data_IF_340167688804
#
_entry.id   IF_340167688804
#
_cell.length_a   1.000
_cell.length_b   1.000
_cell.length_c   1.000
_cell.angle_alpha   90.00
_cell.angle_beta   90.00
_cell.angle_gamma   90.00
#
_symmetry.space_group_name_H-M   'P 1'
#
loop_
_entity.id
_entity.type
_entity.pdbx_description
1 polymer ?
#
# COMPACT_ATOMS: atom_id res chain seq x y z
N UNK A 1 -6.51 -41.55 -22.00
CA UNK A 1 -6.94 -40.93 -23.12
C UNK A 1 -6.42 -39.36 -22.35
N UNK A 2 -5.41 -38.65 -22.87
CA UNK A 2 -5.27 -37.44 -22.84
C UNK A 2 -6.01 -36.37 -23.74
N UNK A 3 -6.91 -35.88 -23.33
CA UNK A 3 -7.90 -34.83 -24.17
C UNK A 3 -6.66 -33.52 -24.58
N UNK A 4 -6.13 -33.46 -26.01
CA UNK A 4 -5.54 -32.47 -26.51
C UNK A 4 -6.05 -31.52 -27.36
N UNK A 5 -6.41 -30.39 -26.92
CA UNK A 5 -7.12 -29.41 -27.41
C UNK A 5 -6.35 -28.58 -28.73
N UNK A 6 -6.70 -28.51 -29.89
CA UNK A 6 -6.01 -28.21 -30.78
C UNK A 6 -5.82 -26.59 -30.62
N UNK A 7 -4.49 -26.21 -30.81
CA UNK A 7 -3.66 -25.31 -30.91
C UNK A 7 -3.63 -24.69 -32.34
N UNK A 8 -4.46 -23.57 -32.58
CA UNK A 8 -4.80 -22.66 -33.73
C UNK A 8 -4.13 -21.68 -33.50
N UNK A 9 -2.97 -21.77 -34.85
CA UNK A 9 -2.26 -20.73 -34.59
C UNK A 9 -1.58 -19.55 -35.56
N UNK A 10 -3.21 -19.10 -35.69
CA UNK A 10 -3.23 -17.87 -36.83
C UNK A 10 -4.36 -17.10 -36.66
N UNK A 11 -4.64 -16.58 -35.37
CA UNK A 11 -5.10 -15.39 -35.31
C UNK A 11 -4.90 -14.45 -34.39
N UNK A 12 -3.30 -13.67 -34.22
CA UNK A 12 -3.16 -12.59 -33.43
C UNK A 12 -1.36 -11.99 -33.95
N UNK A 13 -1.87 -11.19 -35.10
CA UNK A 13 -1.37 -10.46 -35.43
C UNK A 13 -1.69 -8.43 -35.51
N UNK A 14 -3.18 -8.57 -35.23
CA UNK A 14 -3.42 -7.31 -35.31
C UNK A 14 -3.11 -6.18 -34.52
N UNK A 15 -3.02 -7.25 -32.97
CA UNK A 15 -2.53 -5.84 -31.90
C UNK A 15 -1.65 -4.92 -31.75
N UNK A 16 -0.58 -5.37 -32.80
CA UNK A 16 1.10 -4.62 -33.05
C UNK A 16 0.96 -3.16 -33.57
N UNK A 17 0.11 -3.04 -34.88
CA UNK A 17 -0.55 -2.31 -35.72
C UNK A 17 -1.17 -0.85 -34.83
N UNK A 18 -1.55 -1.08 -33.89
CA UNK A 18 -2.70 0.52 -33.47
C UNK A 18 -1.64 1.32 -32.23
N UNK A 19 -0.27 0.82 -31.56
CA UNK A 19 0.07 1.50 -30.81
C UNK A 19 1.32 1.92 -31.11
N UNK A 20 2.19 1.82 -32.30
CA UNK A 20 3.04 2.38 -33.17
C UNK A 20 3.32 3.96 -33.97
N UNK A 21 2.75 4.79 -33.36
CA UNK A 21 2.84 6.15 -34.60
C UNK A 21 3.65 6.93 -33.27
N UNK A 22 4.85 7.28 -33.60
CA UNK A 22 5.54 8.48 -32.81
C UNK A 22 4.95 10.02 -32.73
N UNK A 23 4.49 10.14 -31.47
CA UNK A 23 4.01 11.32 -31.30
C UNK A 23 4.87 13.07 -30.88
N UNK A 24 4.83 13.83 -31.72
CA UNK A 24 5.52 15.02 -31.88
C UNK A 24 5.96 15.60 -30.60
N UNK A 25 6.80 15.67 -29.64
CA UNK A 25 7.06 16.50 -28.40
C UNK A 25 6.37 17.51 -28.33
N UNK A 26 5.71 17.77 -27.64
CA UNK A 26 5.64 19.17 -26.95
C UNK A 26 6.01 19.51 -25.67
N UNK A 27 6.11 20.66 -25.24
CA UNK A 27 6.98 21.04 -24.02
C UNK A 27 6.25 21.74 -22.90
N UNK A 28 5.81 20.75 -22.04
CA UNK A 28 5.01 21.13 -20.70
C UNK A 28 5.15 20.32 -19.51
N UNK A 29 6.60 20.03 -19.21
CA UNK A 29 7.21 19.68 -18.20
C UNK A 29 7.31 20.70 -16.49
N UNK A 30 7.00 21.95 -16.84
CA UNK A 30 7.43 22.55 -16.14
C UNK A 30 5.76 22.86 -14.79
N UNK A 31 4.89 22.62 -15.36
CA UNK A 31 3.52 23.15 -14.65
C UNK A 31 3.35 21.98 -14.08
N UNK A 32 3.93 20.79 -14.34
CA UNK A 32 3.14 19.35 -13.71
C UNK A 32 4.04 18.84 -12.14
N UNK A 33 5.06 19.71 -12.12
CA UNK A 33 6.13 18.85 -10.59
C UNK A 33 5.00 19.87 -9.56
N UNK A 34 4.29 20.66 -10.01
CA UNK A 34 3.65 21.82 -8.90
C UNK A 34 2.06 21.00 -8.60
N UNK A 35 1.40 20.16 -9.76
CA UNK A 35 0.42 19.67 -9.06
C UNK A 35 0.59 18.39 -8.13
N UNK A 36 1.46 17.59 -8.42
CA UNK A 36 2.14 16.54 -7.64
C UNK A 36 2.84 17.00 -6.17
N UNK A 37 3.38 18.17 -5.97
CA UNK A 37 3.87 18.38 -4.76
C UNK A 37 2.45 19.10 -3.80
N UNK A 38 1.50 19.73 -4.31
CA UNK A 38 0.55 20.11 -4.30
C UNK A 38 -0.64 18.99 -3.54
N UNK A 39 -1.26 18.39 -3.55
CA UNK A 39 -1.52 16.80 -4.14
C UNK A 39 -1.26 16.17 -2.44
N UNK A 40 0.02 15.84 -2.29
CA UNK A 40 0.76 15.17 -1.35
C UNK A 40 0.91 16.28 0.43
N UNK A 41 0.78 17.53 0.11
CA UNK A 41 0.42 18.66 0.86
C UNK A 41 -0.63 18.46 1.72
N UNK A 42 -1.94 18.83 0.34
CA UNK A 42 -3.47 18.78 1.04
C UNK A 42 -3.33 17.89 1.86
N UNK A 43 -3.37 16.40 1.75
CA UNK A 43 -3.16 15.17 2.15
C UNK A 43 -2.56 15.52 3.55
N UNK A 44 -1.78 15.90 3.91
CA UNK A 44 -0.65 15.61 4.77
C UNK A 44 -1.33 17.21 5.95
N UNK A 45 -1.83 17.89 5.09
CA UNK A 45 -2.36 19.04 6.03
C UNK A 45 -4.30 18.17 6.87
N UNK A 46 -5.09 17.62 5.71
CA UNK A 46 -6.13 17.39 6.24
C UNK A 46 -5.78 16.08 7.47
N UNK A 47 -5.12 15.13 7.05
CA UNK A 47 -4.90 14.20 7.99
C UNK A 47 -4.18 14.88 9.63
N UNK A 48 -3.53 16.38 9.28
CA UNK A 48 -3.08 16.70 10.60
C UNK A 48 -4.30 17.48 11.27
N UNK A 49 -5.18 18.01 10.64
CA UNK A 49 -6.48 18.80 10.89
C UNK A 49 -6.94 17.64 11.89
N UNK A 50 -7.48 16.62 11.26
CA UNK A 50 -8.34 15.45 11.98
C UNK A 50 -7.61 15.04 13.04
N UNK A 51 -6.36 14.85 13.26
CA UNK A 51 -5.58 14.26 14.36
C UNK A 51 -5.89 15.39 15.79
N UNK A 52 -6.31 16.41 15.10
CA UNK A 52 -5.49 17.93 16.10
C UNK A 52 -7.18 17.82 16.66
N UNK A 53 -7.97 17.76 16.17
CA UNK A 53 -9.48 17.74 16.51
C UNK A 53 -10.21 16.65 17.26
N UNK A 54 -9.67 15.79 17.11
CA UNK A 54 -10.01 13.85 17.78
C UNK A 54 -8.81 14.82 19.14
N UNK A 55 -7.79 14.71 19.10
CA UNK A 55 -7.06 15.25 20.19
C UNK A 55 -7.40 16.68 21.69
N UNK A 56 -8.67 17.10 20.72
CA UNK A 56 -9.21 18.41 21.54
C UNK A 56 -10.16 17.81 22.29
N UNK A 57 -10.91 17.04 21.43
CA UNK A 57 -12.04 16.60 22.23
C UNK A 57 -12.38 15.36 23.30
N UNK A 58 -11.10 14.69 23.01
CA UNK A 58 -10.85 13.72 24.13
C UNK A 58 -10.10 14.24 25.69
N UNK A 59 -9.36 15.81 25.22
CA UNK A 59 -9.46 15.97 26.15
C UNK A 59 -10.15 17.03 26.98
N UNK A 60 -11.40 17.88 26.45
CA UNK A 60 -12.36 18.07 26.68
C UNK A 60 -13.25 16.85 27.27
N UNK A 61 -13.42 15.95 26.82
CA UNK A 61 -14.41 14.72 27.59
C UNK A 61 -13.39 14.20 28.97
N UNK A 62 -12.41 14.38 28.82
CA UNK A 62 -11.24 13.65 30.38
C UNK A 62 -11.50 14.58 31.36
N UNK A 63 -11.68 16.25 31.34
CA UNK A 63 -12.03 17.09 32.37
C UNK A 63 -13.30 17.21 32.81
N UNK A 64 -14.35 17.22 31.94
CA UNK A 64 -16.12 16.69 32.52
C UNK A 64 -16.08 16.50 33.80
N UNK A 65 -15.64 15.24 34.20
CA UNK A 65 -16.16 14.74 35.57
C UNK A 65 -15.11 15.58 36.71
N UNK A 66 -14.31 16.30 36.34
CA UNK A 66 -13.53 17.17 37.24
C UNK A 66 -14.25 18.42 37.64
N UNK A 67 -14.72 18.86 36.39
CA UNK A 67 -15.56 20.09 36.40
C UNK A 67 -17.14 20.11 37.20
N UNK A 68 -17.61 19.15 36.60
CA UNK A 68 -19.00 18.00 37.58
C UNK A 68 -19.00 18.24 39.06
N UNK A 69 -17.59 18.22 39.61
CA UNK A 69 -17.63 18.09 41.24
C UNK A 69 -17.26 19.42 41.99
N UNK A 70 -17.12 20.29 40.96
CA UNK A 70 -16.82 21.76 41.47
C UNK A 70 -17.55 22.81 41.20
N UNK A 71 -18.63 22.79 40.31
CA UNK A 71 -19.55 23.72 39.72
C UNK A 71 -21.09 22.75 40.67
N UNK A 72 -21.21 23.99 41.61
CA UNK A 72 -23.02 24.19 42.32
C UNK A 72 -24.12 24.61 41.68
N UNK A 73 -23.69 24.48 39.91
CA UNK A 73 -24.99 24.95 39.60
C UNK A 73 -25.00 24.13 38.21
N UNK A 74 -26.54 23.68 38.29
CA UNK A 74 -26.70 22.41 37.11
C UNK A 74 -27.03 23.11 35.81
N UNK A 75 -26.93 24.34 35.80
CA UNK A 75 -27.33 25.25 34.59
C UNK A 75 -25.82 25.02 34.15
N UNK A 76 -24.82 25.02 34.61
CA UNK A 76 -23.13 25.40 33.84
C UNK A 76 -22.57 23.78 32.96
N UNK A 77 -23.47 22.58 33.99
CA UNK A 77 -22.95 21.56 33.17
C UNK A 77 -24.02 21.28 32.25
N UNK A 78 -25.16 21.92 32.18
CA UNK A 78 -26.02 21.37 30.94
C UNK A 78 -25.93 22.27 30.13
N UNK A 79 -25.13 23.35 29.75
CA UNK A 79 -24.72 24.18 28.44
C UNK A 79 -23.34 23.66 28.21
N UNK A 80 -22.21 22.69 29.30
CA UNK A 80 -21.26 22.31 28.48
C UNK A 80 -21.70 20.89 27.54
N UNK A 81 -22.79 20.38 28.27
CA UNK A 81 -22.71 19.15 27.33
C UNK A 81 -23.91 19.53 26.04
N UNK A 82 -24.35 20.41 26.27
CA UNK A 82 -25.03 21.29 24.81
C UNK A 82 -24.00 21.39 24.22
N UNK A 83 -22.78 22.10 24.75
CA UNK A 83 -21.84 22.75 23.25
C UNK A 83 -20.85 21.96 23.13
N UNK A 84 -21.10 20.64 23.92
CA UNK A 84 -19.92 19.00 23.91
C UNK A 84 -21.26 18.29 22.66
N UNK A 85 -22.42 18.15 22.46
CA UNK A 85 -23.15 17.51 21.67
C UNK A 85 -23.33 17.97 20.70
N UNK A 86 -23.29 19.80 20.13
CA UNK A 86 -23.08 20.15 18.81
C UNK A 86 -21.60 19.99 18.54
N UNK A 87 -20.78 20.04 19.11
CA UNK A 87 -19.22 19.72 18.45
C UNK A 87 -19.01 18.34 17.95
N UNK A 88 -19.65 17.25 18.64
CA UNK A 88 -19.93 16.21 17.98
C UNK A 88 -20.49 16.33 16.93
N UNK A 89 -21.96 16.60 16.68
CA UNK A 89 -22.47 16.57 15.87
C UNK A 89 -21.47 17.23 14.60
N UNK A 90 -21.01 18.50 15.24
CA UNK A 90 -20.42 19.28 13.72
C UNK A 90 -19.06 18.30 13.47
N UNK A 91 -18.49 17.22 14.06
CA UNK A 91 -16.87 16.82 13.83
C UNK A 91 -17.63 15.71 12.92
N UNK A 92 -18.79 14.91 13.32
CA UNK A 92 -18.83 13.83 12.50
C UNK A 92 -19.85 14.57 11.46
N UNK A 93 -20.37 15.27 11.25
CA UNK A 93 -20.61 16.08 9.81
C UNK A 93 -19.64 16.62 8.88
N UNK A 94 -18.55 17.07 9.47
CA UNK A 94 -17.32 17.00 8.77
C UNK A 94 -16.78 16.10 8.29
N UNK A 95 -16.54 15.10 9.01
CA UNK A 95 -16.13 14.06 8.52
C UNK A 95 -17.05 13.24 7.56
N UNK A 96 -18.36 13.42 7.30
CA UNK A 96 -18.82 12.81 6.67
C UNK A 96 -18.58 13.73 4.75
N UNK A 97 -18.84 15.12 5.15
CA UNK A 97 -18.65 16.03 3.82
C UNK A 97 -16.75 16.05 3.47
N UNK A 98 -16.50 15.46 4.53
CA UNK A 98 -14.46 15.47 3.79
C UNK A 98 -14.33 13.89 3.56
N UNK A 99 -15.02 13.29 3.02
CA UNK A 99 -14.99 11.39 3.20
C UNK A 99 -14.61 11.35 1.95
N UNK A 100 -14.66 12.48 0.97
CA UNK A 100 -14.37 11.88 -0.77
C UNK A 100 -12.93 12.06 -0.96
N UNK A 101 -11.96 11.04 -0.52
CA UNK A 101 -10.56 11.14 0.24
C UNK A 101 -9.92 9.95 -0.78
N UNK A 102 -9.25 10.45 -1.71
CA UNK A 102 -8.68 9.21 -2.72
C UNK A 102 -8.60 8.00 -3.18
N UNK A 103 -8.87 8.22 -4.58
CA UNK A 103 -9.11 6.62 -5.31
C UNK A 103 -8.44 6.01 -5.15
N UNK A 104 -6.88 5.81 -4.42
CA UNK A 104 -5.96 4.95 -4.66
C UNK A 104 -5.86 4.53 -3.09
N UNK A 105 -5.95 3.19 -2.69
CA UNK A 105 -6.18 2.63 -1.51
C UNK A 105 -4.97 1.85 -1.23
N UNK A 106 -4.33 1.20 -2.06
CA UNK A 106 -3.48 0.62 -2.39
C UNK A 106 -1.81 1.40 -3.15
N UNK A 107 -0.84 0.95 -1.95
CA UNK A 107 0.65 1.44 -2.40
C UNK A 107 0.92 0.71 -3.41
N UNK A 108 0.68 0.85 -4.64
CA UNK A 108 1.46 0.55 -6.21
C UNK A 108 2.53 1.03 -6.48
N UNK A 109 2.97 0.98 -7.52
CA UNK A 109 3.99 1.53 -8.23
C UNK A 109 3.69 2.47 -8.74
N UNK A 110 4.45 4.25 -8.67
CA UNK A 110 3.69 4.96 -9.33
C UNK A 110 4.20 4.74 -11.02
N UNK A 111 5.23 4.39 -11.21
CA UNK A 111 5.50 3.87 -12.46
C UNK A 111 4.61 2.52 -13.14
N UNK A 112 3.87 3.27 -14.21
CA UNK A 112 3.08 3.01 -15.08
C UNK A 112 4.05 2.06 -16.52
N UNK A 113 3.69 1.09 -16.69
CA UNK A 113 4.25 -0.17 -17.59
C UNK A 113 3.58 -0.18 -19.12
N UNK A 114 4.44 -0.62 -19.36
CA UNK A 114 4.28 -0.64 -21.21
C UNK A 114 4.09 -2.27 -21.55
N UNK A 115 3.45 -3.27 -21.50
CA UNK A 115 3.89 -4.60 -22.32
C UNK A 115 4.09 -4.37 -23.47
N UNK A 116 4.39 -5.99 -23.26
CA UNK A 116 5.11 -5.86 -25.21
C UNK A 116 4.37 -7.63 -24.82
N UNK A 117 3.72 -7.87 -26.14
CA UNK A 117 2.63 -8.77 -26.59
C UNK A 117 1.72 -9.05 -25.82
N UNK A 118 1.58 -10.21 -25.27
CA UNK A 118 0.50 -10.69 -24.71
C UNK A 118 0.95 -11.07 -23.07
N UNK A 119 1.65 -9.44 -22.07
CA UNK A 119 1.98 -10.30 -21.26
C UNK A 119 1.22 -9.71 -20.38
N UNK A 120 0.50 -8.91 -20.46
CA UNK A 120 -0.61 -8.14 -19.83
C UNK A 120 -0.80 -9.11 -17.96
N UNK A 121 -1.08 -10.09 -17.82
CA UNK A 121 -1.36 -11.25 -16.98
C UNK A 121 -0.01 -10.99 -16.24
N UNK A 122 1.13 -11.05 -16.60
CA UNK A 122 2.13 -11.03 -15.69
C UNK A 122 2.57 -9.34 -15.23
N UNK A 123 2.43 -8.21 -15.86
CA UNK A 123 2.37 -7.08 -15.41
C UNK A 123 1.40 -7.28 -14.18
N UNK A 124 0.02 -6.96 -14.62
CA UNK A 124 -1.14 -7.33 -13.30
C UNK A 124 -0.15 -8.15 -12.13
N UNK A 125 -0.75 -9.53 -12.35
CA UNK A 125 0.54 -9.75 -11.31
C UNK A 125 2.13 -9.40 -10.49
N UNK A 126 2.65 -8.55 -11.32
CA UNK A 126 4.13 -8.78 -10.26
C UNK A 126 3.41 -7.22 -9.99
N UNK A 127 2.28 -6.20 -10.21
CA UNK A 127 2.30 -5.42 -9.59
C UNK A 127 1.81 -5.57 -8.76
N UNK A 128 0.55 -7.01 -8.20
CA UNK A 128 0.01 -6.97 -7.18
C UNK A 128 1.10 -7.64 -6.09
N UNK A 129 1.96 -9.02 -6.50
CA UNK A 129 3.29 -8.88 -5.59
C UNK A 129 3.55 -7.99 -5.24
N UNK A 130 4.19 -7.10 -5.59
CA UNK A 130 5.12 -5.72 -5.86
C UNK A 130 4.27 -4.82 -4.36
N UNK A 131 3.23 -4.61 -4.46
CA UNK A 131 1.93 -3.77 -4.15
C UNK A 131 2.08 -4.42 -2.40
N UNK A 132 1.79 -5.63 -2.47
CA UNK A 132 1.41 -6.74 -0.97
C UNK A 132 2.80 -7.05 -0.24
N UNK A 133 4.12 -6.53 -1.01
CA UNK A 133 5.91 -6.25 -0.01
C UNK A 133 5.56 -4.63 0.13
N UNK A 134 4.99 -4.14 -0.51
CA UNK A 134 5.11 -2.15 -0.08
C UNK A 134 4.57 -1.70 1.33
N UNK A 135 3.02 -2.71 1.12
CA UNK A 135 1.93 -2.59 2.22
C UNK A 135 2.96 -2.70 3.40
N UNK A 136 3.97 -3.85 3.70
CA UNK A 136 4.46 -3.93 4.54
C UNK A 136 5.66 -3.42 4.75
N UNK A 137 6.06 -2.10 3.95
CA UNK A 137 7.32 -1.36 3.76
C UNK A 137 8.58 -1.88 3.79
N UNK A 138 7.69 -3.41 3.30
CA UNK A 138 9.47 -4.32 3.07
C UNK A 138 10.19 -3.65 1.35
N UNK A 139 11.29 -3.51 1.16
CA UNK A 139 11.67 -3.33 -0.58
C UNK A 139 11.37 -3.81 -1.40
N UNK A 140 10.70 -4.63 -2.43
CA UNK A 140 10.33 -5.05 -3.19
C UNK A 140 11.42 -4.96 -4.29
N UNK A 141 11.70 -6.07 -5.07
CA UNK A 141 12.18 -6.47 -6.18
C UNK A 141 11.40 -5.53 -7.08
N UNK A 142 12.29 -4.94 -8.22
CA UNK A 142 11.89 -4.09 -9.15
C UNK A 142 10.74 -4.94 -9.85
N UNK A 143 9.93 -4.11 -10.69
CA UNK A 143 9.27 -4.48 -11.96
C UNK A 143 9.61 -5.32 -13.11
N UNK A 144 10.67 -5.19 -13.61
CA UNK A 144 10.93 -5.91 -14.62
C UNK A 144 11.84 -7.40 -13.65
N UNK A 145 12.08 -7.13 -12.95
CA UNK A 145 12.88 -8.87 -12.31
C UNK A 145 11.89 -9.70 -12.18
N UNK A 146 10.30 -9.00 -11.63
CA UNK A 146 8.75 -9.76 -11.60
C UNK A 146 9.01 -10.35 -12.93
N UNK A 147 8.36 -9.42 -13.57
CA UNK A 147 8.02 -9.83 -15.29
C UNK A 147 9.02 -10.33 -15.77
N UNK A 148 10.67 -10.49 -15.86
CA UNK A 148 11.15 -11.42 -16.07
C UNK A 148 11.24 -12.79 -15.69
N UNK A 149 10.88 -13.34 -14.28
CA UNK A 149 10.92 -14.41 -13.90
C UNK A 149 9.44 -14.82 -14.04
N UNK A 150 8.04 -14.08 -14.21
CA UNK A 150 7.46 -14.46 -14.56
C UNK A 150 6.90 -15.09 -15.91
N UNK A 151 7.54 -14.15 -16.96
CA UNK A 151 7.84 -14.57 -18.49
C UNK A 151 8.42 -15.71 -18.27
N UNK A 152 9.47 -15.69 -17.84
CA UNK A 152 10.32 -16.73 -18.10
C UNK A 152 9.75 -18.41 -17.60
N UNK A 153 8.78 -18.26 -16.98
CA UNK A 153 7.54 -19.48 -15.81
C UNK A 153 6.83 -19.93 -17.50
N UNK A 154 6.12 -18.96 -17.44
CA UNK A 154 4.53 -18.57 -18.29
C UNK A 154 4.88 -18.48 -19.64
N UNK A 155 6.05 -18.04 -20.30
CA UNK A 155 5.78 -17.41 -21.55
C UNK A 155 5.57 -16.34 -21.74
N UNK A 156 5.09 -15.45 -23.05
CA UNK A 156 4.93 -14.10 -23.74
C UNK A 156 3.40 -14.23 -24.22
N UNK A 157 2.74 -15.45 -24.76
CA UNK A 157 1.32 -15.55 -25.43
C UNK A 157 0.45 -15.80 -24.38
N UNK A 158 0.38 -15.10 -23.09
CA UNK A 158 -1.01 -15.20 -21.90
C UNK A 158 -0.65 -16.22 -21.30
N UNK A 159 -1.41 -16.27 -19.68
CA UNK A 159 -1.41 -17.13 -18.91
C UNK A 159 -2.12 -16.82 -17.92
N UNK A 160 -3.09 -17.92 -17.34
CA UNK A 160 -4.35 -17.41 -16.43
C UNK A 160 -3.47 -16.90 -14.98
N UNK A 161 -3.75 -15.81 -14.51
CA UNK A 161 -3.31 -15.04 -13.70
C UNK A 161 -3.49 -16.16 -12.19
N UNK A 162 -4.67 -16.28 -11.73
CA UNK A 162 -4.28 -17.68 -10.82
C UNK A 162 -3.26 -18.79 -10.82
N UNK A 163 -3.03 -19.01 -11.68
CA UNK A 163 -1.85 -20.01 -11.63
C UNK A 163 -0.62 -19.70 -11.50
N UNK A 164 -0.70 -18.24 -12.30
CA UNK A 164 0.92 -17.51 -12.16
C UNK A 164 0.50 -17.37 -10.42
N UNK A 165 -0.24 -16.07 -9.80
CA UNK A 165 -0.42 -16.24 -8.45
C UNK A 165 0.16 -17.78 -7.55
N UNK A 166 -0.71 -18.16 -7.83
CA UNK A 166 -0.51 -19.97 -7.21
C UNK A 166 0.70 -20.64 -6.88
N UNK A 167 1.30 -20.13 -8.28
CA UNK A 167 3.39 -20.92 -8.21
C UNK A 167 3.85 -19.72 -7.84
N UNK A 168 3.98 -18.74 -7.78
CA UNK A 168 4.67 -17.64 -7.06
C UNK A 168 4.13 -17.98 -5.44
N UNK A 169 2.99 -17.78 -5.30
CA UNK A 169 2.55 -17.59 -3.45
C UNK A 169 3.26 -18.53 -2.70
N UNK A 170 3.82 -19.77 -3.29
CA UNK A 170 4.34 -21.27 -2.73
C UNK A 170 5.73 -21.12 -2.84
N UNK A 171 6.34 -19.86 -3.48
CA UNK A 171 8.27 -19.99 -3.41
C UNK A 171 8.33 -18.38 -2.31
N UNK A 172 7.05 -17.82 -2.48
CA UNK A 172 7.57 -15.95 -2.08
C UNK A 172 7.00 -16.18 -0.84
N UNK A 173 5.43 -17.13 -0.94
CA UNK A 173 5.61 -16.96 0.92
C UNK A 173 4.11 -16.42 0.88
N UNK A 174 3.80 -15.14 -0.14
CA UNK A 174 2.19 -14.70 -0.03
C UNK A 174 1.33 -16.13 -0.07
N UNK A 175 -0.05 -14.65 0.24
CA UNK A 175 -1.21 -15.77 0.21
C UNK A 175 -1.94 -15.18 -0.86
N UNK A 176 -2.80 -16.15 -1.22
CA UNK A 176 -3.76 -15.48 -3.18
C UNK A 176 -5.35 -16.18 -2.05
N UNK A 177 -6.11 -14.95 -2.14
CA UNK A 177 -7.62 -15.27 -2.00
C UNK A 177 -8.29 -15.11 -3.26
N UNK A 178 -9.56 -15.94 -3.92
CA UNK A 178 -10.62 -15.52 -4.54
C UNK A 178 -11.36 -14.91 -4.37
N UNK A 179 -11.73 -13.43 -4.93
CA UNK A 179 -12.46 -12.67 -4.29
C UNK A 179 -13.75 -13.11 -5.27
N UNK A 180 -14.95 -13.28 -4.75
CA UNK A 180 -16.37 -13.20 -5.53
C UNK A 180 -17.28 -11.63 -5.06
N UNK A 181 -17.28 -10.73 -5.79
CA UNK A 181 -18.04 -9.81 -6.40
C UNK A 181 -17.43 -8.58 -5.79
N UNK A 182 -18.44 -7.49 -5.54
CA UNK A 182 -17.57 -6.07 -5.07
C UNK A 182 -17.33 -5.79 -3.41
N UNK A 183 -18.34 -6.35 -2.68
CA UNK A 183 -17.60 -5.65 -1.12
C UNK A 183 -16.63 -6.71 -0.84
N UNK A 184 -16.33 -7.84 -1.12
CA UNK A 184 -14.94 -8.41 -0.95
C UNK A 184 -13.83 -7.71 -1.31
N UNK A 185 -14.29 -7.51 -2.82
CA UNK A 185 -13.12 -6.67 -3.66
C UNK A 185 -12.82 -4.98 -2.64
N UNK A 186 -13.77 -4.61 -2.46
CA UNK A 186 -13.80 -2.96 -1.59
C UNK A 186 -12.91 -3.35 -0.09
N UNK A 187 -13.38 -4.80 0.25
CA UNK A 187 -12.89 -5.31 1.87
C UNK A 187 -11.18 -5.30 1.41
N UNK A 188 -10.77 -6.20 0.56
CA UNK A 188 -9.42 -6.02 0.39
C UNK A 188 -9.05 -4.81 0.33
N UNK A 189 -9.50 -3.53 -0.81
CA UNK A 189 -8.85 -2.69 -0.80
C UNK A 189 -8.40 -1.80 0.46
N UNK A 190 -9.63 -2.21 1.37
CA UNK A 190 -9.47 -1.47 2.56
C UNK A 190 -8.11 -1.82 3.10
N UNK A 191 -8.13 -3.11 3.29
CA UNK A 191 -6.78 -3.41 3.57
C UNK A 191 -5.48 -3.73 3.03
N UNK A 192 -5.46 -2.26 2.36
CA UNK A 192 -4.38 -2.11 1.26
C UNK A 192 -3.84 -3.37 0.29
N UNK A 193 -4.22 -4.11 -0.27
CA UNK A 193 -4.52 -5.59 -0.57
C UNK A 193 -4.68 -5.14 -2.41
N UNK A 194 -4.00 -5.11 -3.17
CA UNK A 194 -3.58 -5.34 -4.34
C UNK A 194 -4.78 -6.05 -4.96
N UNK A 195 -5.93 -6.11 -6.10
CA UNK A 195 -6.71 -7.35 -6.38
C UNK A 195 -6.09 -7.06 -7.86
N UNK A 196 -6.05 -8.57 -8.32
CA UNK A 196 -5.46 -8.88 -9.96
C UNK A 196 -7.07 -9.38 -9.93
N UNK A 197 -7.52 -8.58 -11.04
CA UNK A 197 -8.80 -8.97 -11.75
C UNK A 197 -8.67 -9.22 -13.42
N UNK A 198 -9.59 -9.56 -14.19
CA UNK A 198 -9.51 -10.03 -15.42
C UNK A 198 -11.04 -9.53 -16.12
N UNK A 199 -11.14 -8.85 -17.11
CA UNK A 199 -12.00 -8.59 -18.29
C UNK A 199 -12.11 -9.30 -19.26
N UNK A 200 -13.48 -9.53 -20.07
CA UNK A 200 -13.31 -10.19 -21.10
C UNK A 200 -14.08 -9.21 -22.20
N UNK A 201 -13.39 -8.30 -23.21
CA UNK A 201 -14.99 -8.17 -24.34
C UNK A 201 -14.63 -8.57 -25.70
N UNK A 202 -15.96 -8.72 -26.01
CA UNK A 202 -15.62 -8.94 -27.88
C UNK A 202 -15.03 -8.22 -28.53
N UNK A 203 -14.23 -8.52 -29.35
CA UNK A 203 -13.34 -8.25 -30.66
C UNK A 203 -13.76 -6.47 -30.82
N UNK A 204 -15.01 -6.26 -31.39
CA UNK A 204 -15.24 -4.81 -31.64
C UNK A 204 -15.71 -3.60 -30.18
N UNK A 205 -15.83 -4.49 -29.47
CA UNK A 205 -16.10 -3.47 -28.30
C UNK A 205 -14.30 -3.04 -27.39
N UNK A 206 -13.46 -3.82 -27.47
CA UNK A 206 -12.41 -3.55 -27.49
C UNK A 206 -12.07 -1.75 -28.03
N UNK A 207 -12.32 -1.79 -29.85
CA UNK A 207 -11.84 -0.54 -30.27
C UNK A 207 -12.57 0.43 -29.81
N UNK A 208 -14.00 0.83 -29.34
CA UNK A 208 -14.55 1.11 -28.62
C UNK A 208 -14.26 1.85 -27.14
N UNK A 209 -13.91 0.82 -26.31
CA UNK A 209 -13.05 1.09 -25.13
C UNK A 209 -12.02 1.90 -25.23
N UNK A 210 -10.92 0.95 -26.24
CA UNK A 210 -9.75 2.14 -26.41
C UNK A 210 -10.49 3.71 -26.99
N UNK A 211 -10.94 3.68 -27.80
CA UNK A 211 -11.41 5.10 -28.36
C UNK A 211 -12.09 6.01 -27.30
N UNK A 212 -12.86 5.67 -26.52
CA UNK A 212 -13.17 6.36 -25.12
C UNK A 212 -11.75 6.54 -24.54
N UNK A 213 -11.19 6.08 -24.29
CA UNK A 213 -10.18 6.63 -23.44
C UNK A 213 -9.11 7.32 -24.06
N UNK A 214 -9.30 7.36 -25.11
CA UNK A 214 -8.47 8.15 -25.84
C UNK A 214 -8.77 9.53 -26.20
N UNK A 215 -10.14 9.76 -25.68
CA UNK A 215 -11.05 11.21 -26.02
C UNK A 215 -11.29 11.84 -24.98
N UNK A 216 -11.19 11.35 -23.87
CA UNK A 216 -11.56 11.13 -22.71
C UNK A 216 -10.22 10.18 -21.34
N UNK A 217 -9.47 10.61 -21.25
CA UNK A 217 -8.50 9.67 -20.70
C UNK A 217 -9.14 10.02 -19.31
N UNK A 218 -9.90 10.73 -18.51
CA UNK A 218 -10.29 10.54 -17.34
C UNK A 218 -11.57 10.66 -17.31
N UNK A 219 -12.06 9.89 -17.92
CA UNK A 219 -13.61 9.70 -18.29
C UNK A 219 -14.43 7.87 -16.95
N UNK A 220 -14.95 8.13 -16.74
CA UNK A 220 -15.80 6.64 -15.88
C UNK A 220 -16.23 6.11 -16.79
N UNK A 221 -16.08 4.48 -16.89
CA UNK A 221 -16.24 3.96 -18.02
C UNK A 221 -17.71 3.20 -17.28
N UNK A 222 -18.99 3.68 -17.94
CA UNK A 222 -20.62 2.96 -17.00
C UNK A 222 -20.66 2.11 -18.39
N UNK A 223 -21.80 1.10 -17.60
CA UNK A 223 -22.28 0.02 -18.32
C UNK A 223 -23.51 0.52 -19.41
N UNK A 224 -23.67 1.92 -19.37
CA UNK A 224 -24.70 2.52 -20.62
C UNK A 224 -23.89 2.84 -21.42
N UNK A 225 -22.29 3.12 -21.39
CA UNK A 225 -21.45 3.25 -22.49
C UNK A 225 -21.66 1.89 -23.16
N UNK A 226 -21.39 0.76 -22.74
CA UNK A 226 -21.29 -0.71 -23.35
C UNK A 226 -22.53 -0.96 -23.76
N UNK A 227 -23.93 -0.71 -23.11
CA UNK A 227 -24.85 -0.79 -23.97
C UNK A 227 -25.40 -0.16 -25.52
N UNK A 228 -24.63 1.58 -25.72
CA UNK A 228 -25.10 2.32 -26.52
C UNK A 228 -23.99 1.89 -27.72
N UNK A 229 -22.65 1.28 -27.18
CA UNK A 229 -21.55 0.66 -28.24
C UNK A 229 -21.91 -0.59 -28.98
N UNK A 230 -23.05 -1.53 -28.25
CA UNK A 230 -23.61 -2.62 -28.74
C UNK A 230 -24.73 -2.44 -29.69
N UNK A 231 -25.56 -1.24 -29.88
CA UNK A 231 -26.11 -0.66 -30.60
C UNK A 231 -25.51 -0.38 -31.87
N UNK A 232 -24.53 -0.15 -32.14
CA UNK A 232 -23.08 0.02 -33.03
C UNK A 232 -22.61 -1.14 -33.68
N UNK A 233 -23.40 -2.52 -33.20
CA UNK A 233 -23.07 -3.63 -34.01
C UNK A 233 -22.61 -3.84 -34.99
N UNK A 234 -21.39 -3.96 -35.83
CA UNK A 234 -21.29 -4.21 -36.98
C UNK A 234 -22.24 -5.45 -37.72
N UNK A 235 -22.66 -5.24 -38.72
CA UNK A 235 -23.79 -5.96 -39.58
C UNK A 235 -22.70 -7.55 -39.75
N UNK A 236 -21.56 -7.60 -39.79
CA UNK A 236 -20.42 -8.38 -40.42
C UNK A 236 -20.77 -9.52 -40.15
N UNK A 237 -19.94 -10.83 -40.53
CA UNK A 237 -19.98 -12.18 -39.84
C UNK A 237 -19.72 -12.52 -38.24
N UNK A 238 -20.76 -13.11 -38.17
CA UNK A 238 -20.91 -13.52 -36.61
C UNK A 238 -19.35 -13.76 -35.91
N UNK A 239 -18.54 -14.97 -36.72
CA UNK A 239 -17.63 -15.71 -36.69
C UNK A 239 -16.37 -14.64 -35.72
N UNK A 240 -15.94 -13.30 -36.29
CA UNK A 240 -15.39 -12.48 -35.78
C UNK A 240 -15.93 -11.56 -34.44
N UNK A 241 -17.41 -11.51 -34.23
CA UNK A 241 -17.98 -10.95 -33.05
C UNK A 241 -18.16 -11.79 -31.61
N UNK A 242 -18.09 -13.02 -31.94
CA UNK A 242 -18.05 -13.59 -30.72
C UNK A 242 -17.18 -14.02 -29.99
N UNK A 243 -15.84 -14.03 -30.53
CA UNK A 243 -14.40 -14.12 -29.76
C UNK A 243 -13.99 -13.29 -28.73
N UNK A 244 -14.09 -13.41 -27.82
CA UNK A 244 -13.88 -12.14 -26.81
C UNK A 244 -12.66 -12.31 -26.73
N UNK A 245 -11.79 -11.98 -26.37
CA UNK A 245 -10.29 -11.15 -25.59
C UNK A 245 -10.60 -10.89 -24.55
N UNK A 246 -9.91 -11.72 -23.03
CA UNK A 246 -9.62 -11.33 -22.26
C UNK A 246 -8.46 -10.36 -21.91
N UNK A 247 -8.38 -9.63 -20.63
CA UNK A 247 -7.33 -8.96 -20.37
C UNK A 247 -7.13 -8.33 -18.86
N UNK A 248 -6.04 -8.64 -18.34
CA UNK A 248 -5.63 -8.50 -16.63
C UNK A 248 -5.52 -6.97 -16.34
N UNK A 249 -5.78 -6.71 -15.50
CA UNK A 249 -5.31 -5.47 -14.76
C UNK A 249 -5.41 -5.39 -13.20
N UNK A 250 -5.01 -4.34 -12.32
CA UNK A 250 -4.63 -4.38 -10.97
C UNK A 250 -5.67 -3.46 -10.25
N UNK A 251 -6.72 -3.64 -9.58
CA UNK A 251 -7.85 -2.91 -8.88
C UNK A 251 -6.87 -2.23 -7.63
N UNK A 252 -7.00 -0.74 -7.98
CA UNK A 252 -6.09 0.13 -6.86
C UNK A 252 -6.61 0.67 -5.34
N UNK A 253 -8.18 0.65 -6.05
CA UNK A 253 -8.71 1.53 -4.86
C UNK A 253 -9.94 1.61 -5.57
N UNK A 254 -11.00 2.47 -4.77
CA UNK A 254 -12.29 2.82 -5.04
C UNK A 254 -12.87 3.98 -4.56
N UNK A 255 -13.60 4.66 -5.42
CA UNK A 255 -14.75 5.64 -5.19
C UNK A 255 -16.02 5.12 -4.34
N UNK A 256 -16.18 5.62 -3.44
CA UNK A 256 -17.99 5.48 -2.94
C UNK A 256 -19.08 6.39 -3.06
N UNK A 257 -20.02 5.79 -3.91
CA UNK A 257 -21.17 7.03 -4.14
C UNK A 257 -22.41 5.49 -4.40
N UNK A 258 -22.89 6.53 -4.91
CA UNK A 258 -24.42 5.66 -6.12
C UNK A 258 -24.08 4.35 -6.86
N UNK A 259 -23.00 4.85 -7.53
CA UNK A 259 -22.38 3.36 -7.86
C UNK A 259 -20.97 3.82 -7.52
N UNK A 260 -20.32 2.36 -7.10
CA UNK A 260 -18.93 1.85 -6.69
C UNK A 260 -18.34 1.84 -8.17
N UNK A 261 -17.26 3.24 -8.03
CA UNK A 261 -16.22 3.18 -8.84
C UNK A 261 -15.08 2.69 -8.84
N UNK A 262 -14.10 1.79 -9.53
CA UNK A 262 -13.16 1.18 -9.19
C UNK A 262 -11.89 1.82 -10.21
N UNK A 263 -10.90 1.89 -9.73
CA UNK A 263 -9.62 2.52 -10.40
C UNK A 263 -8.89 1.18 -10.71
N UNK A 264 -8.38 1.28 -11.84
CA UNK A 264 -7.38 0.18 -12.63
C UNK A 264 -6.09 0.49 -13.13
N UNK A 265 -5.33 -0.01 -12.58
CA UNK A 265 -4.10 0.34 -13.12
C UNK A 265 -3.66 -1.03 -14.40
N UNK A 266 -3.60 -0.41 -15.96
CA UNK A 266 -3.18 -0.55 -17.10
C UNK A 266 -1.36 -0.79 -17.27
N UNK A 267 -1.15 -1.75 -18.23
CA UNK A 267 0.13 -2.16 -18.83
C UNK A 267 0.34 -1.75 -19.83
N UNK A 268 -0.71 -0.83 -20.30
CA UNK A 268 -0.11 -0.39 -21.81
C UNK A 268 0.72 1.31 -22.04
N UNK A 269 1.42 1.72 -20.60
CA UNK A 269 2.25 2.85 -20.68
C UNK A 269 1.24 3.77 -20.05
N UNK A 270 1.77 5.03 -19.75
CA UNK A 270 1.21 6.01 -19.46
C UNK A 270 0.43 7.27 -20.41
N UNK A 271 0.52 6.58 -21.68
CA UNK A 271 -0.39 7.34 -22.19
C UNK A 271 -1.99 6.94 -23.07
N UNK A 272 -2.06 6.08 -21.84
CA UNK A 272 -3.51 5.11 -22.18
C UNK A 272 -4.00 5.66 -20.92
N UNK A 273 -5.43 6.39 -21.24
CA UNK A 273 -6.44 6.88 -20.24
C UNK A 273 -5.78 8.10 -19.42
N UNK A 274 -5.90 7.96 -17.83
CA UNK A 274 -5.08 8.61 -16.99
C UNK A 274 -4.56 8.29 -16.26
N UNK A 275 -2.53 8.63 -17.40
CA UNK A 275 -1.32 8.41 -17.11
C UNK A 275 -1.14 6.90 -16.61
N UNK A 276 -2.05 6.28 -17.69
CA UNK A 276 -1.62 4.62 -17.68
C UNK A 276 -3.15 4.22 -16.57
N UNK A 277 -3.73 4.83 -16.07
CA UNK A 277 -5.17 4.11 -15.26
C UNK A 277 -6.63 4.10 -16.20
N UNK A 278 -7.06 3.87 -15.83
CA UNK A 278 -9.01 4.30 -15.86
C UNK A 278 -9.96 3.68 -14.91
N UNK A 279 -10.90 4.57 -14.76
CA UNK A 279 -11.75 4.33 -14.04
C UNK A 279 -13.00 3.80 -14.73
N UNK A 280 -14.24 2.83 -13.84
CA UNK A 280 -14.92 1.78 -14.13
C UNK A 280 -16.18 1.53 -12.76
N UNK A 281 -17.22 2.00 -13.43
CA UNK A 281 -18.44 1.07 -12.77
C UNK A 281 -18.02 -0.34 -12.12
N UNK A 282 -18.34 -0.90 -11.00
CA UNK A 282 -18.57 -1.99 -10.55
C UNK A 282 -19.10 -3.26 -11.35
N UNK A 283 -19.94 -2.64 -12.03
CA UNK A 283 -21.15 -3.73 -12.94
C UNK A 283 -20.66 -2.77 -14.48
N UNK A 284 -19.57 -1.92 -14.78
CA UNK A 284 -19.70 -1.53 -16.15
C UNK A 284 -19.08 -2.23 -17.10
N UNK A 285 -18.64 -3.35 -16.97
CA UNK A 285 -18.45 -4.48 -18.00
C UNK A 285 -19.36 -5.77 -18.38
N UNK A 286 -19.79 -6.25 -19.76
CA UNK A 286 -20.88 -6.72 -19.88
C UNK A 286 -20.79 -8.17 -19.75
N UNK A 287 -19.99 -8.60 -19.12
CA UNK A 287 -19.56 -10.09 -18.50
C UNK A 287 -18.83 -10.11 -16.67
N UNK A 288 -18.98 -9.07 -16.62
CA UNK A 288 -18.51 -8.05 -15.16
C UNK A 288 -16.80 -8.73 -15.22
N UNK A 289 -16.43 -8.23 -13.99
CA UNK A 289 -15.05 -8.67 -13.10
C UNK A 289 -14.71 -10.43 -13.32
N UNK A 290 -13.90 -10.77 -14.07
CA UNK A 290 -13.95 -12.45 -13.55
C UNK A 290 -12.52 -12.48 -13.07
N UNK A 291 -11.89 -13.18 -12.29
CA UNK A 291 -10.79 -14.31 -11.69
C UNK A 291 -9.88 -13.24 -11.01
N UNK A 292 -10.97 -12.16 -9.54
CA UNK A 292 -10.47 -11.18 -8.62
C UNK A 292 -9.91 -12.19 -8.24
N UNK A 293 -8.71 -11.47 -7.86
CA UNK A 293 -7.77 -12.23 -6.75
C UNK A 293 -7.03 -11.22 -5.76
N UNK A 294 -7.15 -10.88 -4.58
CA UNK A 294 -5.98 -10.10 -3.49
C UNK A 294 -5.14 -11.39 -3.70
N UNK A 295 -4.01 -9.98 -3.47
CA UNK A 295 -2.54 -11.00 -2.86
C UNK A 295 -2.52 -10.53 -1.83
N UNK A 296 -1.82 -11.17 -0.61
CA UNK A 296 -1.19 -10.58 0.80
C UNK A 296 -0.24 -11.27 0.95
N UNK A 297 1.07 -10.73 2.29
CA UNK A 297 1.90 -11.81 2.64
C UNK A 297 1.34 -11.43 4.39
N UNK A 298 0.94 -12.80 5.04
CA UNK A 298 0.84 -13.36 6.35
C UNK A 298 2.14 -12.95 6.89
N UNK A 299 1.60 -12.44 8.47
CA UNK A 299 2.95 -12.25 8.95
C UNK A 299 3.25 -13.33 9.58
N UNK A 300 2.93 -14.51 9.49
CA UNK A 300 3.28 -15.83 9.58
C UNK A 300 4.25 -16.84 8.98
N UNK A 301 4.22 -15.91 7.44
CA UNK A 301 4.98 -16.27 6.43
C UNK A 301 6.33 -15.83 6.63
N UNK A 302 6.27 -14.28 7.09
CA UNK A 302 7.40 -13.73 6.93
C UNK A 302 8.43 -13.84 7.44
N UNK A 303 9.63 -13.99 6.75
CA UNK A 303 11.26 -13.71 7.30
C UNK A 303 11.76 -13.34 8.69
N UNK A 304 12.20 -13.63 9.67
CA UNK A 304 12.52 -12.75 10.65
C UNK A 304 13.12 -11.37 10.72
N UNK A 305 14.17 -11.90 9.00
CA UNK A 305 14.60 -10.20 8.67
C UNK A 305 13.39 -8.84 7.81
N UNK A 306 12.64 -9.60 7.46
CA UNK A 306 10.89 -9.17 7.04
C UNK A 306 10.40 -8.52 8.13
N UNK A 307 9.95 -9.20 9.51
CA UNK A 307 9.58 -9.08 10.71
C UNK A 307 10.09 -7.61 10.95
N UNK A 308 11.32 -7.98 11.37
CA UNK A 308 11.99 -6.64 11.93
C UNK A 308 12.04 -5.77 11.28
N UNK A 309 12.41 -5.43 9.95
CA UNK A 309 11.90 -4.44 8.86
C UNK A 309 10.66 -3.73 8.69
N UNK A 310 9.32 -4.73 8.94
CA UNK A 310 7.98 -5.01 9.22
C UNK A 310 8.01 -3.34 10.70
N UNK A 311 8.43 -4.32 11.84
CA UNK A 311 8.57 -3.64 13.08
C UNK A 311 9.39 -1.87 12.85
N UNK A 312 10.38 -1.91 12.20
CA UNK A 312 11.06 -1.14 11.46
C UNK A 312 10.16 -0.22 11.32
N UNK A 313 9.38 -0.67 9.90
CA UNK A 313 8.67 0.79 9.29
C UNK A 313 7.32 1.09 10.20
N UNK A 314 6.79 0.31 10.87
CA UNK A 314 5.77 0.23 11.82
C UNK A 314 5.82 1.45 12.82
N UNK A 315 7.15 1.98 12.91
CA UNK A 315 7.63 3.21 13.80
C UNK A 315 7.69 4.21 13.28
N UNK A 316 7.86 4.51 11.89
CA UNK A 316 8.69 5.47 11.26
C UNK A 316 7.42 6.77 10.66
N UNK A 317 5.96 6.49 10.91
CA UNK A 317 4.99 7.43 10.59
C UNK A 317 4.60 8.05 11.95
N UNK A 318 4.95 7.90 13.26
CA UNK A 318 4.45 8.24 14.09
C UNK A 318 5.59 9.54 14.35
N UNK A 319 4.59 10.62 14.28
CA UNK A 319 5.65 11.97 14.03
C UNK A 319 5.54 12.68 15.90
N UNK A 320 5.06 12.16 16.80
CA UNK A 320 5.45 12.39 17.90
C UNK A 320 6.52 12.10 18.71
N UNK A 321 7.68 11.52 18.08
CA UNK A 321 8.67 10.91 18.80
C UNK A 321 9.18 10.94 17.40
N UNK A 322 10.81 11.40 17.70
CA UNK A 322 11.81 11.26 16.80
C UNK A 322 12.46 10.29 16.84
N UNK A 323 11.86 9.17 16.06
CA UNK A 323 12.61 7.92 15.79
C UNK A 323 13.94 8.08 14.55
N UNK A 324 15.03 8.10 14.76
CA UNK A 324 16.14 7.41 13.91
C UNK A 324 15.78 6.28 13.59
N UNK A 325 15.36 5.52 12.56
CA UNK A 325 15.72 4.38 12.58
C UNK A 325 16.92 3.97 11.29
N UNK A 326 17.54 2.92 11.29
CA UNK A 326 18.84 2.71 10.05
C UNK A 326 18.08 1.22 10.05
N UNK A 327 19.26 0.81 9.13
CA UNK A 327 18.83 -0.70 8.50
C UNK A 327 18.41 -1.77 9.45
N UNK A 328 18.83 -1.76 11.22
CA UNK A 328 19.00 -2.42 12.20
C UNK A 328 18.62 -1.85 13.42
N UNK A 329 18.21 -0.68 13.39
CA UNK A 329 18.39 0.48 15.37
C UNK A 329 17.50 1.60 15.17
N UNK A 330 16.88 1.36 16.18
CA UNK A 330 15.67 2.83 16.57
C UNK A 330 16.63 3.28 17.46
N UNK A 331 16.70 4.75 17.11
CA UNK A 331 17.24 5.46 17.98
C UNK A 331 16.22 6.93 18.03
N UNK A 332 16.03 6.72 19.51
CA UNK A 332 15.20 7.74 20.06
C UNK A 332 16.19 8.77 20.55
N UNK A 333 15.71 10.24 19.06
CA UNK A 333 16.39 11.25 19.53
C UNK A 333 16.48 11.97 20.58
N UNK A 334 15.07 11.81 21.76
CA UNK A 334 14.89 12.51 22.77
C UNK A 334 15.35 12.54 23.68
N UNK A 335 16.21 10.94 24.26
CA UNK A 335 17.10 10.66 24.65
C UNK A 335 18.40 9.83 24.12
N UNK A 336 18.76 10.15 23.24
CA UNK A 336 20.29 9.92 22.21
C UNK A 336 19.94 7.91 22.91
N UNK A 337 18.97 7.27 23.44
CA UNK A 337 18.94 5.79 23.22
C UNK A 337 18.91 5.25 22.20
N UNK A 338 19.41 4.35 22.15
CA UNK A 338 19.86 3.52 20.52
C UNK A 338 19.36 1.62 21.40
N UNK A 339 17.85 1.59 20.52
CA UNK A 339 17.33 -0.06 20.73
C UNK A 339 17.80 -0.73 19.24
N UNK A 340 17.92 -2.15 19.75
CA UNK A 340 18.44 -2.90 18.34
C UNK A 340 17.21 -3.84 18.62
N UNK A 341 16.26 -4.49 17.80
CA UNK A 341 15.47 -5.35 17.66
C UNK A 341 16.51 -6.48 17.68
N UNK A 342 16.23 -7.86 18.29
CA UNK A 342 16.60 -9.26 18.72
C UNK A 342 16.00 -9.60 18.78
N UNK A 343 15.92 -10.96 17.82
CA UNK A 343 15.23 -12.06 17.93
C UNK A 343 15.43 -13.13 19.36
N UNK A 344 14.16 -13.38 19.57
CA UNK A 344 14.22 -13.93 20.91
C UNK A 344 15.30 -15.93 21.09
N UNK A 345 15.59 -15.96 19.74
CA UNK A 345 16.24 -17.45 19.80
C UNK A 345 17.45 -17.13 20.17
N UNK A 346 18.26 -16.01 20.46
CA UNK A 346 19.10 -16.03 20.90
C UNK A 346 19.49 -15.73 22.49
N UNK A 347 19.61 -17.16 22.82
CA UNK A 347 19.98 -16.83 24.74
C UNK A 347 20.54 -15.87 24.87
N UNK A 348 19.80 -14.95 25.70
CA UNK A 348 19.67 -13.68 26.18
C UNK A 348 19.46 -13.61 27.57
N UNK A 349 20.49 -12.83 28.29
CA UNK A 349 20.05 -12.60 29.63
C UNK A 349 19.19 -11.30 30.13
N UNK A 350 18.20 -11.10 30.79
CA UNK A 350 17.31 -10.18 30.89
C UNK A 350 18.23 -9.02 31.25
N UNK A 351 18.81 -7.43 30.21
CA UNK A 351 19.25 -6.54 30.91
C UNK A 351 18.54 -6.50 31.87
N UNK A 352 18.98 -5.59 32.65
CA UNK A 352 18.99 -4.29 33.90
C UNK A 352 18.78 -3.22 33.17
N UNK A 353 18.13 -2.64 33.40
CA UNK A 353 17.73 -1.15 32.80
C UNK A 353 17.54 0.25 33.27
N UNK A 354 18.17 0.75 33.37
CA UNK A 354 17.72 2.05 33.85
C UNK A 354 16.29 2.72 34.03
N UNK A 355 15.86 3.25 35.18
CA UNK A 355 13.90 3.59 35.21
C UNK A 355 14.25 4.43 34.02
N UNK A 356 15.40 5.52 33.36
CA UNK A 356 15.32 6.51 31.88
C UNK A 356 15.15 5.39 30.57
N UNK A 357 15.60 4.18 30.99
CA UNK A 357 15.45 3.09 29.58
C UNK A 357 14.46 2.82 29.55
N UNK A 358 13.71 2.06 30.93
CA UNK A 358 12.62 1.79 30.99
C UNK A 358 11.43 2.62 30.76
N UNK A 359 11.15 3.78 30.63
CA UNK A 359 10.33 4.86 29.88
C UNK A 359 10.49 5.13 28.93
N UNK A 360 11.65 5.23 27.89
CA UNK A 360 12.14 5.01 26.78
C UNK A 360 11.68 3.75 26.04
N UNK A 361 11.64 2.38 26.56
CA UNK A 361 11.26 0.92 26.54
C UNK A 361 9.22 1.21 25.97
N UNK A 362 8.72 1.89 27.41
CA UNK A 362 7.37 1.78 27.48
C UNK A 362 6.88 2.56 26.43
N UNK A 363 7.93 3.69 26.17
CA UNK A 363 7.08 4.73 24.53
C UNK A 363 7.53 4.09 23.27
N UNK A 364 8.23 2.99 22.74
CA UNK A 364 8.36 2.57 21.76
C UNK A 364 7.56 1.05 21.90
N UNK A 365 7.57 0.48 22.80
CA UNK A 365 6.18 -0.65 22.82
C UNK A 365 5.22 0.07 23.00
N UNK A 366 4.46 1.48 23.31
CA UNK A 366 3.29 2.00 22.91
C UNK A 366 2.91 2.32 21.55
N UNK A 367 3.99 2.98 20.92
CA UNK A 367 3.87 3.39 19.70
C UNK A 367 3.62 1.78 18.92
N UNK A 368 4.14 0.85 19.14
CA UNK A 368 4.03 -0.34 18.07
C UNK A 368 2.60 -1.06 18.65
N UNK A 369 2.07 -1.21 19.64
CA UNK A 369 0.79 -1.00 20.33
C UNK A 369 -0.29 -0.46 19.39
N UNK A 370 -0.05 0.61 19.16
CA UNK A 370 -0.78 1.22 18.05
C UNK A 370 -1.01 0.85 16.91
N UNK A 371 0.16 -0.41 16.47
CA UNK A 371 -0.20 -1.09 15.30
C UNK A 371 -1.20 -2.61 15.75
N UNK A 372 -2.42 -2.74 15.16
CA UNK A 372 -3.06 -4.03 15.40
C UNK A 372 -2.52 -5.38 15.62
N UNK A 373 -1.52 -5.08 14.49
CA UNK A 373 -0.42 -6.68 14.13
C UNK A 373 0.67 -6.77 15.13
N UNK A 374 1.26 -6.05 16.21
CA UNK A 374 1.80 -6.02 16.89
C UNK A 374 1.37 -6.35 18.60
N UNK A 375 1.57 -7.05 18.96
CA UNK A 375 1.61 -7.91 20.55
C UNK A 375 2.67 -7.63 21.62
N UNK A 376 2.79 -7.02 22.34
CA UNK A 376 3.43 -7.40 23.78
C UNK A 376 3.38 -8.37 24.36
N UNK A 377 4.31 -9.01 24.53
CA UNK A 377 4.10 -10.57 25.32
C UNK A 377 4.48 -10.61 27.28
N UNK A 378 5.77 -9.98 26.87
CA UNK A 378 6.41 -9.74 28.51
C UNK A 378 7.25 -8.40 28.14
N UNK A 379 7.26 -7.39 29.00
CA UNK A 379 8.30 -6.54 29.07
C UNK A 379 8.80 -5.89 27.54
N UNK A 380 9.90 -6.14 27.75
CA UNK A 380 10.56 -6.05 26.32
C UNK A 380 10.40 -6.63 25.35
N UNK A 381 9.78 -7.71 24.86
CA UNK A 381 9.64 -9.01 24.18
C UNK A 381 7.87 -8.03 23.23
N UNK A 382 8.34 -8.35 21.88
CA UNK A 382 7.47 -8.36 20.73
C UNK A 382 7.24 -9.28 20.09
N UNK A 383 5.83 -9.84 19.90
CA UNK A 383 5.56 -10.64 18.94
C UNK A 383 4.48 -9.98 17.87
N UNK A 384 4.98 -10.39 16.71
CA UNK A 384 4.08 -9.70 15.77
C UNK A 384 2.77 -10.81 15.21
N UNK A 385 1.47 -10.04 15.59
CA UNK A 385 0.31 -11.05 15.06
C UNK A 385 0.80 -12.49 15.76
N UNK A 386 0.52 -13.51 14.45
CA UNK A 386 0.51 -15.02 15.08
C UNK A 386 1.91 -15.23 14.34
N UNK A 387 2.93 -14.54 13.99
CA UNK A 387 3.99 -14.57 14.07
C UNK A 387 4.85 -15.75 14.85
N UNK A 388 5.53 -16.15 14.40
CA UNK A 388 6.90 -17.18 15.00
C UNK A 388 7.59 -16.82 15.52
N UNK A 389 8.10 -15.43 15.09
CA UNK A 389 9.04 -14.61 15.36
C UNK A 389 8.96 -13.64 16.42
N UNK A 390 9.58 -13.72 17.52
CA UNK A 390 10.12 -12.69 18.67
C UNK A 390 10.80 -12.23 19.08
N UNK A 391 10.44 -10.70 19.67
CA UNK A 391 11.97 -9.93 19.08
C UNK A 391 12.05 -9.31 20.62
N UNK A 392 13.28 -9.15 21.30
CA UNK A 392 13.88 -8.23 22.15
C UNK A 392 13.98 -7.02 21.63
N UNK A 393 13.69 -5.73 22.28
CA UNK A 393 14.26 -4.61 22.45
C UNK A 393 15.54 -4.29 23.29
N UNK A 394 16.47 -4.61 22.57
CA UNK A 394 17.81 -4.66 23.20
C UNK A 394 18.57 -2.75 22.97
N UNK A 395 19.17 -3.02 24.15
CA UNK A 395 19.82 -1.55 24.14
C UNK A 395 20.84 -1.87 23.58
N UNK A 396 21.08 -1.00 22.51
CA UNK A 396 21.88 -1.03 22.52
C UNK A 396 23.41 -0.31 22.61
N UNK A 397 24.07 -0.04 23.13
CA UNK A 397 25.46 0.42 23.40
C UNK A 397 26.25 0.79 21.99
N UNK A 398 25.73 2.06 21.43
CA UNK A 398 26.91 2.24 20.51
C UNK A 398 28.33 1.64 21.08
N UNK A 399 29.39 0.63 20.48
CA UNK A 399 30.74 0.19 21.04
C UNK A 399 30.85 1.83 21.02
N UNK A 400 31.22 2.41 22.53
CA UNK A 400 31.63 3.49 22.64
C UNK A 400 32.80 3.95 21.50
N UNK A 401 32.61 5.25 20.83
CA UNK A 401 34.04 4.85 19.92
C UNK A 401 35.30 5.20 20.75
N UNK A 402 35.93 4.16 20.59
CA UNK A 402 37.21 3.86 21.35
C UNK A 402 37.85 4.45 21.11
N UNK A 403 38.31 4.89 20.00
CA UNK A 403 38.89 6.16 19.10
C UNK A 403 38.56 7.67 19.91
N UNK A 404 37.81 8.05 20.57
CA UNK A 404 37.95 9.30 21.25
C UNK A 404 38.43 9.23 22.62
N UNK A 405 38.07 8.50 23.66
CA UNK A 405 38.49 8.31 25.20
C UNK A 405 40.20 7.20 24.94
N UNK A 406 40.33 6.31 24.26
CA UNK A 406 41.63 5.75 23.98
C UNK A 406 42.63 6.72 23.11
N UNK A 407 42.41 7.74 21.81
CA UNK A 407 42.81 8.83 21.71
C UNK A 407 43.24 9.84 22.81
N UNK A 408 42.09 10.00 23.66
CA UNK A 408 42.77 11.04 24.39
C UNK A 408 43.63 10.13 25.50
N UNK A 409 43.85 9.20 25.89
CA UNK A 409 44.38 8.34 26.92
C UNK A 409 45.21 8.38 26.11
N UNK A 410 45.51 7.65 24.32
CA UNK A 410 46.73 7.89 24.12
C UNK A 410 47.30 8.74 23.64
N UNK A 411 46.77 9.98 23.41
CA UNK A 411 47.75 11.74 23.62
C UNK A 411 48.00 12.08 25.02
N UNK A 412 47.29 11.44 26.13
CA UNK A 412 47.98 11.31 27.57
C UNK A 412 49.21 10.79 28.25
N UNK A 413 49.27 9.20 27.08
CA UNK A 413 50.19 8.28 27.45
C UNK A 413 51.23 9.07 26.70
N UNK A 414 51.48 9.81 25.18
CA UNK A 414 52.36 10.26 24.64
C UNK A 414 53.11 11.51 25.30
N UNK A 415 52.32 12.58 25.74
CA UNK A 415 52.85 13.52 26.57
C UNK A 415 53.51 13.40 27.81
N UNK A 416 53.08 12.01 28.68
CA UNK A 416 53.51 12.01 29.59
C UNK A 416 54.68 11.49 29.40
N UNK A 417 55.02 10.51 28.40
CA UNK A 417 56.14 9.83 28.17
C UNK A 417 57.41 10.50 27.87
N UNK A 418 56.74 12.22 26.93
CA UNK A 418 57.76 13.05 26.83
C UNK A 418 58.00 14.22 27.61
N UNK A 419 57.37 14.31 28.81
CA UNK A 419 57.75 15.13 29.98
C UNK A 419 58.74 14.30 31.04
N UNK A 420 58.79 12.49 30.56
CA UNK A 420 59.94 11.65 31.59
C UNK A 420 61.19 11.57 30.94
N UNK A 421 61.08 12.24 29.65
CA UNK A 421 62.31 12.57 29.01
C UNK A 421 62.86 13.79 29.08
#
# INVERSE_FOLDING_TARGET
>A
MKKTYPHDDRSWVFMRTISNRPSRKSPSGLIYLFRQSRQSFTNAISSRRRQHSIIASMHVMAHIPSIAQTSSSESEVSELTEVTNQLLHKVASEEEESNHTDIETVPVSVDVHRQTTETCYAHACATAIRAARLSLGLTPKTHASWLTKIIKKFGCKGAYTKKVLQHFSKIEGFVCERLQGESEIKSALLKQRAVVAEFWLPKYLWRKFFDHFKKSPDAVLTKQDFRLWSLDRPTEPRYSQTIGVGHAIVITGFEDGENTIFRFKNSWGKDFGDSGYFRAEADAFPDGLRNCWSVDYPLENLSTKDVELYLLNALKPQSAVKVGITSRTITLLACNLVFKLVPVSENHCPQVLSIGECAAMAQIVSLLEGNESVHVIDGPSLKLGNSQHSFWLKRHHPKAKKTMREREMRNLEIAMKKISL
#
